data_IF_159838559518
#
_entry.id   IF_159838559518
#
_cell.length_a   1.000
_cell.length_b   1.000
_cell.length_c   1.000
_cell.angle_alpha   90.00
_cell.angle_beta   90.00
_cell.angle_gamma   90.00
#
_symmetry.space_group_name_H-M   'P 1'
#
loop_
_entity.id
_entity.type
_entity.pdbx_description
1 polymer ?
#
# COMPACT_ATOMS: atom_id res chain seq x y z
N UNK A 1 38.80 -3.73 37.25
CA UNK A 1 37.74 -4.51 37.48
C UNK A 1 36.78 -4.43 35.98
N UNK A 2 36.59 -5.98 35.91
CA UNK A 2 36.01 -6.05 34.46
C UNK A 2 34.40 -5.91 34.49
N UNK A 3 34.04 -4.95 33.60
CA UNK A 3 32.37 -4.51 33.40
C UNK A 3 31.86 -5.84 32.53
N UNK A 4 31.97 -7.08 32.93
CA UNK A 4 31.63 -8.27 32.17
C UNK A 4 30.11 -8.24 32.61
N UNK A 5 29.07 -7.39 31.81
CA UNK A 5 27.48 -7.98 31.83
C UNK A 5 26.66 -7.20 31.03
N UNK A 6 26.41 -8.03 30.16
CA UNK A 6 26.11 -7.90 28.89
C UNK A 6 24.92 -6.49 28.41
N UNK A 7 25.73 -5.86 27.75
CA UNK A 7 25.02 -4.95 26.59
C UNK A 7 24.06 -5.43 25.44
N UNK A 8 23.46 -6.44 25.86
CA UNK A 8 22.52 -7.06 24.93
C UNK A 8 21.87 -5.69 24.16
N UNK A 9 22.07 -5.27 22.94
CA UNK A 9 21.33 -4.07 22.03
C UNK A 9 19.65 -4.28 22.56
N UNK A 10 19.54 -3.18 22.63
CA UNK A 10 17.68 -2.82 22.67
C UNK A 10 17.93 -3.16 21.37
N UNK A 11 16.87 -4.15 20.99
CA UNK A 11 16.02 -4.03 19.89
C UNK A 11 15.15 -3.17 19.40
N UNK A 12 15.39 -2.61 18.26
CA UNK A 12 14.47 -1.24 17.40
C UNK A 12 13.15 -2.04 17.15
N UNK A 13 12.28 -0.79 17.44
CA UNK A 13 10.87 -1.02 17.12
C UNK A 13 10.58 -1.89 16.38
N UNK A 14 10.96 -1.83 15.26
CA UNK A 14 10.75 -2.88 14.07
C UNK A 14 11.19 -4.40 14.28
N UNK A 15 12.76 -4.80 15.13
CA UNK A 15 12.89 -6.52 15.60
C UNK A 15 11.48 -6.15 16.81
N UNK A 16 11.42 -5.62 17.35
CA UNK A 16 10.38 -5.82 18.20
C UNK A 16 9.08 -6.13 18.06
N UNK A 17 8.91 -5.88 16.87
CA UNK A 17 7.32 -5.57 15.83
C UNK A 17 7.37 -7.53 15.30
N UNK A 18 8.17 -7.59 14.41
CA UNK A 18 8.96 -8.35 13.90
C UNK A 18 8.92 -10.08 14.50
N UNK A 19 9.71 -9.89 15.93
CA UNK A 19 9.28 -10.84 16.91
C UNK A 19 8.37 -11.20 17.67
N UNK A 20 7.71 -10.16 17.78
CA UNK A 20 6.47 -10.61 18.43
C UNK A 20 4.88 -10.74 17.15
N UNK A 21 5.14 -10.76 15.73
CA UNK A 21 4.74 -11.73 14.86
C UNK A 21 5.22 -12.91 14.61
N UNK A 22 6.27 -12.83 15.05
CA UNK A 22 6.79 -14.45 14.70
C UNK A 22 6.60 -15.35 15.85
N UNK A 23 6.34 -15.21 16.91
CA UNK A 23 6.19 -15.42 18.27
C UNK A 23 4.23 -15.86 17.91
N UNK A 24 3.97 -14.67 17.61
CA UNK A 24 2.02 -14.96 17.23
C UNK A 24 1.91 -16.26 16.20
N UNK A 25 2.61 -16.66 15.26
CA UNK A 25 2.58 -17.19 14.54
C UNK A 25 3.08 -18.52 14.82
N UNK A 26 4.03 -18.79 15.83
CA UNK A 26 4.28 -20.10 16.65
C UNK A 26 3.60 -20.66 17.58
N UNK A 27 2.68 -19.15 18.35
CA UNK A 27 1.61 -19.73 19.05
C UNK A 27 0.47 -20.46 18.25
N UNK A 28 0.08 -19.67 17.62
CA UNK A 28 -1.04 -20.66 16.32
C UNK A 28 -0.61 -21.55 16.06
N UNK A 29 0.32 -21.86 15.41
CA UNK A 29 0.63 -22.93 14.82
C UNK A 29 1.21 -24.16 16.57
N UNK A 30 1.48 -24.30 17.39
CA UNK A 30 0.66 -24.69 18.38
C UNK A 30 -0.08 -25.09 19.19
N UNK A 31 -0.82 -24.17 18.89
CA UNK A 31 -2.31 -23.81 19.34
C UNK A 31 -3.07 -25.00 18.40
N UNK A 32 -3.17 -24.71 17.04
CA UNK A 32 -3.62 -25.67 16.16
C UNK A 32 -3.07 -27.45 16.50
N UNK A 33 -2.03 -27.86 16.05
CA UNK A 33 -1.27 -29.07 16.85
C UNK A 33 -2.55 -29.66 17.93
N UNK A 34 -1.98 -28.43 18.94
CA UNK A 34 -3.15 -28.92 20.43
C UNK A 34 -4.84 -29.46 20.41
N UNK A 35 -4.88 -28.20 19.45
CA UNK A 35 -6.63 -28.95 18.72
C UNK A 35 -6.87 -30.09 18.02
N UNK A 36 -5.72 -30.48 16.90
CA UNK A 36 -6.05 -31.74 16.36
C UNK A 36 -5.75 -32.94 16.99
N UNK A 37 -4.95 -32.82 18.35
CA UNK A 37 -4.69 -33.93 19.31
C UNK A 37 -5.50 -34.39 20.05
N UNK A 38 -6.62 -32.90 20.57
CA UNK A 38 -7.91 -32.87 21.14
C UNK A 38 -9.17 -33.26 19.90
N UNK A 39 -9.05 -33.21 19.18
CA UNK A 39 -10.29 -33.93 18.13
C UNK A 39 -9.79 -35.48 17.67
N UNK A 40 -8.55 -35.44 18.06
CA UNK A 40 -8.32 -37.25 17.37
C UNK A 40 -8.23 -37.88 18.22
N UNK A 41 -8.30 -37.09 20.17
CA UNK A 41 -8.46 -38.01 21.62
C UNK A 41 -10.23 -37.95 21.49
N UNK A 42 -10.82 -37.30 21.15
CA UNK A 42 -12.28 -36.83 21.24
C UNK A 42 -12.78 -38.37 19.88
N UNK A 43 -12.30 -38.34 18.78
CA UNK A 43 -12.92 -38.81 17.91
C UNK A 43 -12.50 -40.96 18.47
N UNK A 44 -11.77 -40.67 18.96
CA UNK A 44 -10.92 -42.11 19.90
C UNK A 44 -12.37 -42.78 20.73
N UNK A 45 -12.44 -41.43 21.98
CA UNK A 45 -13.82 -41.53 22.46
C UNK A 45 -15.05 -42.18 22.02
N UNK A 46 -15.89 -41.20 20.49
CA UNK A 46 -17.00 -41.53 20.06
C UNK A 46 -16.63 -43.12 19.63
N UNK A 47 -15.65 -43.48 18.91
CA UNK A 47 -15.65 -44.89 18.63
C UNK A 47 -15.43 -45.55 20.35
N UNK A 48 -15.11 -45.17 21.23
CA UNK A 48 -15.27 -46.55 22.35
C UNK A 48 -16.47 -46.26 22.21
N UNK A 49 -17.63 -45.24 22.86
CA UNK A 49 -18.87 -44.89 23.45
C UNK A 49 -19.68 -45.38 22.54
N UNK A 50 -19.75 -45.60 21.01
CA UNK A 50 -20.34 -46.22 19.99
C UNK A 50 -20.23 -48.16 20.11
N UNK A 51 -19.07 -48.83 19.90
CA UNK A 51 -19.04 -49.76 20.47
C UNK A 51 -19.52 -50.41 21.96
N UNK A 52 -19.49 -49.87 23.09
CA UNK A 52 -20.31 -49.76 24.58
C UNK A 52 -22.26 -49.75 24.15
N UNK A 53 -22.29 -48.75 23.17
CA UNK A 53 -23.76 -48.46 22.77
C UNK A 53 -24.17 -49.88 22.47
N UNK A 54 -23.75 -50.31 21.02
CA UNK A 54 -23.83 -51.71 20.83
C UNK A 54 -23.85 -52.51 21.71
N UNK A 55 -22.89 -52.40 22.37
CA UNK A 55 -22.67 -53.90 23.29
C UNK A 55 -24.33 -53.70 24.04
N UNK A 56 -24.73 -52.49 24.82
CA UNK A 56 -25.74 -52.18 25.86
C UNK A 56 -27.00 -52.74 24.78
N UNK A 57 -26.93 -51.94 23.73
CA UNK A 57 -28.58 -52.22 22.73
C UNK A 57 -28.71 -54.06 22.62
N UNK A 58 -27.27 -55.22 22.49
CA UNK A 58 -27.32 -56.02 22.25
C UNK A 58 -27.61 -56.94 23.75
N UNK A 59 -27.15 -56.20 25.00
CA UNK A 59 -27.67 -56.91 26.09
C UNK A 59 -28.93 -56.69 26.62
N UNK A 60 -30.02 -57.62 26.60
CA UNK A 60 -31.44 -58.08 26.97
C UNK A 60 -31.79 -57.48 28.47
N UNK A 61 -30.88 -58.04 29.50
CA UNK A 61 -31.02 -57.62 31.08
C UNK A 61 -30.71 -56.56 31.55
N UNK A 62 -31.37 -55.48 32.17
CA UNK A 62 -31.29 -53.89 32.60
C UNK A 62 -30.25 -54.53 33.91
N UNK A 63 -30.08 -55.17 34.09
CA UNK A 63 -28.53 -55.98 34.73
C UNK A 63 -27.11 -56.11 34.18
N UNK A 64 -26.84 -56.59 33.71
CA UNK A 64 -25.88 -56.81 32.45
C UNK A 64 -25.42 -55.25 31.58
N UNK A 65 -26.94 -54.41 31.63
CA UNK A 65 -26.38 -53.60 31.07
C UNK A 65 -26.10 -51.99 32.02
N UNK A 66 -26.45 -52.48 33.23
CA UNK A 66 -25.65 -51.65 34.55
C UNK A 66 -23.64 -51.34 34.18
N UNK A 67 -23.03 -52.30 34.18
CA UNK A 67 -21.68 -51.53 34.13
C UNK A 67 -21.39 -51.15 33.15
N UNK A 68 -22.14 -51.72 31.35
CA UNK A 68 -21.70 -50.95 30.66
C UNK A 68 -21.93 -49.34 30.30
N UNK A 69 -23.51 -48.97 31.10
CA UNK A 69 -23.84 -47.55 30.98
C UNK A 69 -22.64 -46.85 32.13
N UNK A 70 -21.80 -47.55 33.07
CA UNK A 70 -21.61 -46.86 34.43
C UNK A 70 -19.53 -46.32 33.43
N UNK A 71 -19.39 -47.50 32.41
CA UNK A 71 -18.37 -47.22 31.91
C UNK A 71 -18.59 -46.36 30.45
N UNK A 72 -19.81 -46.05 30.02
CA UNK A 72 -19.96 -45.35 28.79
C UNK A 72 -20.06 -43.98 29.55
N UNK A 73 -20.89 -43.79 30.94
CA UNK A 73 -20.39 -42.37 31.57
C UNK A 73 -19.65 -41.66 31.98
N UNK A 74 -18.61 -42.67 32.19
CA UNK A 74 -17.24 -41.97 32.19
C UNK A 74 -16.54 -41.78 31.28
N UNK A 75 -16.60 -42.13 29.95
CA UNK A 75 -16.14 -42.09 29.30
C UNK A 75 -16.51 -40.63 28.06
N UNK A 76 -18.17 -40.47 28.46
CA UNK A 76 -18.49 -39.25 27.97
C UNK A 76 -18.62 -37.95 28.91
N UNK A 77 -18.33 -38.34 30.25
CA UNK A 77 -17.39 -37.00 30.72
C UNK A 77 -16.27 -36.94 30.44
N UNK A 78 -15.65 -37.55 30.17
CA UNK A 78 -13.84 -37.50 30.00
C UNK A 78 -13.70 -36.67 28.47
N UNK A 79 -14.50 -36.85 27.74
CA UNK A 79 -15.21 -36.82 26.00
C UNK A 79 -15.87 -35.37 26.08
N UNK A 80 -16.51 -34.23 27.29
CA UNK A 80 -17.48 -33.32 27.40
C UNK A 80 -15.95 -32.64 27.62
N UNK A 81 -15.21 -32.57 28.82
CA UNK A 81 -13.69 -32.28 29.14
C UNK A 81 -13.22 -31.67 28.05
N UNK A 82 -12.53 -32.73 27.26
CA UNK A 82 -11.81 -32.33 26.25
C UNK A 82 -12.73 -31.51 24.93
N UNK A 83 -13.67 -31.36 24.70
CA UNK A 83 -14.73 -30.59 24.19
C UNK A 83 -14.49 -29.47 24.47
N UNK A 84 -15.01 -29.49 25.64
CA UNK A 84 -14.81 -28.00 26.33
C UNK A 84 -13.14 -27.46 26.48
N UNK A 85 -12.12 -27.64 26.46
CA UNK A 85 -11.05 -27.55 26.52
C UNK A 85 -10.98 -27.09 25.20
N UNK A 86 -11.20 -27.94 23.71
CA UNK A 86 -11.38 -27.89 22.26
C UNK A 86 -11.96 -26.46 22.30
N UNK A 87 -13.12 -26.34 22.28
CA UNK A 87 -13.90 -24.76 22.08
C UNK A 87 -13.37 -24.22 23.04
N UNK A 88 -12.16 -24.00 24.09
CA UNK A 88 -11.54 -22.71 24.70
C UNK A 88 -10.53 -22.17 23.61
N UNK A 89 -9.91 -23.69 23.45
CA UNK A 89 -8.53 -23.38 22.15
C UNK A 89 -9.37 -22.55 21.27
N UNK A 90 -10.20 -22.99 20.76
CA UNK A 90 -10.60 -22.39 19.52
C UNK A 90 -11.08 -21.44 19.80
N UNK A 91 -11.89 -20.51 20.45
CA UNK A 91 -12.08 -19.01 20.47
C UNK A 91 -10.64 -18.39 21.26
N UNK A 92 -9.67 -18.70 21.69
CA UNK A 92 -8.23 -17.99 21.96
C UNK A 92 -8.16 -18.43 20.23
N UNK A 93 -7.92 -18.89 19.63
CA UNK A 93 -7.01 -19.49 18.25
C UNK A 93 -7.98 -17.82 17.08
N UNK A 94 -9.44 -18.08 17.26
CA UNK A 94 -10.17 -16.81 17.09
C UNK A 94 -9.77 -15.70 16.95
N UNK A 95 -9.10 -15.26 18.49
CA UNK A 95 -9.09 -13.80 18.80
C UNK A 95 -7.51 -13.64 18.63
N UNK A 96 -6.32 -14.59 18.39
CA UNK A 96 -5.52 -14.19 17.69
C UNK A 96 -5.49 -13.79 16.56
N UNK A 97 -5.91 -14.72 15.68
CA UNK A 97 -6.30 -14.19 14.07
C UNK A 97 -6.74 -12.70 13.96
N UNK A 98 -7.84 -12.54 14.85
CA UNK A 98 -8.71 -11.14 15.06
C UNK A 98 -7.15 -10.23 15.01
N UNK A 99 -6.32 -10.41 16.26
CA UNK A 99 -5.47 -9.34 16.48
C UNK A 99 -4.57 -9.46 15.90
N UNK A 100 -4.09 -10.62 14.92
CA UNK A 100 -2.66 -10.76 13.93
C UNK A 100 -3.57 -10.16 12.77
N UNK A 101 -4.74 -9.92 12.09
CA UNK A 101 -5.59 -9.19 11.08
C UNK A 101 -5.24 -7.68 11.42
N UNK A 102 -5.50 -7.23 12.61
CA UNK A 102 -5.25 -5.68 13.38
C UNK A 102 -3.37 -5.15 13.15
N UNK A 103 -2.93 -6.06 13.65
CA UNK A 103 -1.64 -5.74 13.24
C UNK A 103 -0.98 -5.70 12.00
N UNK A 104 -1.64 -6.12 11.15
CA UNK A 104 -1.25 -6.24 9.92
C UNK A 104 -1.95 -5.14 9.07
N UNK A 105 -2.87 -5.31 9.24
CA UNK A 105 -3.57 -3.91 8.92
C UNK A 105 -2.58 -2.31 9.54
N UNK A 106 -2.47 -2.17 10.90
CA UNK A 106 -1.75 -1.31 11.50
C UNK A 106 -0.51 -1.44 10.83
N UNK A 107 0.28 -2.20 10.07
CA UNK A 107 1.72 -2.31 9.45
C UNK A 107 1.53 -1.63 8.20
N UNK A 108 0.42 -1.98 7.59
CA UNK A 108 0.50 -1.49 6.05
C UNK A 108 -0.08 -0.20 6.53
N UNK A 109 -0.82 0.77 7.26
CA UNK A 109 -1.27 1.65 7.49
C UNK A 109 -0.02 2.49 8.06
N UNK A 110 1.15 2.09 8.39
CA UNK A 110 2.51 2.48 8.99
C UNK A 110 3.65 2.59 7.52
N UNK A 111 3.26 1.71 6.85
CA UNK A 111 4.22 1.88 5.89
C UNK A 111 3.70 3.02 4.81
N UNK A 112 2.20 3.10 4.63
CA UNK A 112 1.54 3.87 3.82
C UNK A 112 1.79 5.41 4.33
N UNK A 113 1.85 5.91 5.88
CA UNK A 113 2.14 6.78 6.29
C UNK A 113 3.47 7.60 6.36
N UNK A 114 4.72 6.24 6.81
CA UNK A 114 6.24 6.28 6.41
C UNK A 114 6.34 6.68 5.00
N UNK A 115 5.44 6.18 3.84
CA UNK A 115 6.09 7.05 2.51
C UNK A 115 5.52 8.31 2.40
N UNK A 116 4.38 8.39 2.81
CA UNK A 116 3.56 9.76 2.63
C UNK A 116 4.68 11.07 3.57
N UNK A 117 5.44 10.41 4.44
CA UNK A 117 6.10 11.65 5.41
C UNK A 117 7.58 11.57 4.46
N UNK A 118 8.13 10.61 3.90
CA UNK A 118 9.15 10.26 3.25
C UNK A 118 8.55 11.70 1.77
N UNK A 119 7.73 11.54 1.24
CA UNK A 119 6.91 12.15 0.03
C UNK A 119 6.99 13.42 0.56
N UNK A 120 6.21 14.08 1.82
CA UNK A 120 6.22 15.15 2.31
C UNK A 120 7.57 15.97 2.63
N UNK A 121 8.47 15.26 3.20
CA UNK A 121 10.18 15.70 3.20
C UNK A 121 10.38 15.73 1.69
N UNK A 122 10.11 15.76 1.10
CA UNK A 122 10.65 15.56 -0.55
C UNK A 122 10.19 16.91 -0.99
N UNK A 123 8.77 16.93 -1.09
CA UNK A 123 8.15 17.86 -1.72
C UNK A 123 8.60 19.10 -0.80
N UNK A 124 8.37 18.99 0.62
CA UNK A 124 9.28 20.20 1.50
C UNK A 124 10.62 20.87 0.70
N UNK A 125 11.61 19.71 0.80
CA UNK A 125 12.67 19.78 -0.26
C UNK A 125 12.89 20.75 -1.62
N UNK A 126 11.86 20.39 -2.31
CA UNK A 126 11.59 20.87 -3.74
C UNK A 126 11.07 22.07 -3.74
N UNK A 127 10.14 22.69 -2.60
CA UNK A 127 9.04 23.51 -2.46
C UNK A 127 10.09 24.62 -2.08
N UNK A 128 10.96 24.35 -0.95
CA UNK A 128 11.82 25.10 -0.36
C UNK A 128 13.35 25.57 -1.27
N UNK A 129 13.31 24.91 -2.38
CA UNK A 129 13.85 25.56 -3.32
C UNK A 129 13.76 26.86 -4.47
N UNK A 130 12.05 26.47 -4.65
CA UNK A 130 11.91 27.43 -5.35
C UNK A 130 11.37 28.90 -4.61
N UNK A 131 12.59 29.68 -4.91
CA UNK A 131 12.42 31.35 -4.77
C UNK A 131 10.80 31.50 -5.20
N UNK A 132 10.20 32.30 -4.54
CA UNK A 132 8.74 32.95 -4.41
C UNK A 132 9.19 34.14 -4.97
N UNK A 133 10.04 34.44 -4.46
CA UNK A 133 10.48 35.99 -5.58
C UNK A 133 10.59 35.92 -6.71
N UNK A 134 11.48 34.79 -7.41
CA UNK A 134 11.82 34.93 -8.63
C UNK A 134 10.38 34.03 -9.37
N UNK A 135 9.55 33.32 -8.61
CA UNK A 135 8.06 32.98 -8.85
C UNK A 135 7.22 34.28 -9.41
N UNK A 136 7.45 35.00 -8.61
CA UNK A 136 6.21 36.65 -7.92
C UNK A 136 7.24 37.70 -9.64
N UNK A 137 8.51 37.40 -9.56
CA UNK A 137 9.23 38.00 -10.90
C UNK A 137 8.79 37.75 -12.31
N UNK A 138 8.85 36.36 -11.96
CA UNK A 138 8.10 35.57 -13.58
C UNK A 138 7.12 35.34 -13.71
N UNK A 139 5.90 35.95 -12.68
CA UNK A 139 4.49 36.24 -12.69
C UNK A 139 4.42 37.98 -13.60
N UNK A 140 5.48 38.65 -12.46
CA UNK A 140 5.24 39.74 -13.24
C UNK A 140 5.99 40.02 -14.88
N UNK A 141 6.86 39.11 -14.73
CA UNK A 141 7.45 39.09 -16.36
C UNK A 141 6.53 38.11 -17.24
N UNK A 142 5.59 37.40 -17.00
CA UNK A 142 4.80 36.84 -17.61
C UNK A 142 3.43 37.35 -17.94
N UNK A 143 3.18 38.61 -17.31
CA UNK A 143 1.99 39.43 -17.19
C UNK A 143 2.12 40.73 -18.10
N UNK A 144 3.77 41.18 -18.35
CA UNK A 144 4.10 42.01 -19.43
C UNK A 144 4.38 41.15 -20.40
N UNK A 145 4.75 40.14 -20.42
CA UNK A 145 4.66 39.21 -21.60
C UNK A 145 3.18 38.89 -22.49
N UNK A 146 2.53 38.84 -21.63
CA UNK A 146 1.13 38.96 -22.06
C UNK A 146 0.42 40.39 -22.72
N UNK A 147 0.42 41.32 -21.46
CA UNK A 147 0.75 42.96 -22.29
C UNK A 147 1.25 43.06 -23.57
N UNK A 148 2.30 42.70 -23.65
CA UNK A 148 3.43 42.98 -24.72
C UNK A 148 2.40 42.22 -26.08
N UNK A 149 2.58 40.92 -25.54
CA UNK A 149 1.43 40.01 -26.81
C UNK A 149 0.48 40.61 -27.13
N UNK A 150 -0.48 41.05 -26.03
CA UNK A 150 -1.93 42.10 -26.53
C UNK A 150 -1.36 42.88 -26.91
N UNK A 151 0.02 44.02 -26.74
CA UNK A 151 -0.11 45.28 -27.66
C UNK A 151 0.75 44.92 -28.88
N UNK A 152 1.32 43.99 -29.31
CA UNK A 152 1.60 43.50 -30.73
C UNK A 152 1.01 43.06 -30.99
N UNK A 153 0.09 42.12 -31.12
CA UNK A 153 -1.60 42.44 -31.46
C UNK A 153 -2.48 42.91 -32.12
N UNK A 154 -2.39 43.80 -30.66
CA UNK A 154 -3.07 45.40 -31.32
C UNK A 154 -2.38 46.20 -32.24
N UNK A 155 -1.00 46.05 -32.13
CA UNK A 155 -0.08 46.79 -33.36
C UNK A 155 -0.20 46.59 -34.31
N UNK A 156 -0.11 44.70 -34.53
CA UNK A 156 -0.36 44.23 -35.73
C UNK A 156 -2.00 44.67 -36.56
N UNK A 157 -2.78 44.28 -35.65
CA UNK A 157 -4.23 44.48 -36.09
C UNK A 157 -4.53 46.18 -36.19
N UNK A 158 -3.46 46.87 -36.04
CA UNK A 158 -3.72 48.24 -36.46
C UNK A 158 -3.33 48.45 -37.59
N UNK A 159 -1.85 47.71 -38.24
CA UNK A 159 -1.21 47.84 -39.07
C UNK A 159 -1.59 47.17 -40.23
N UNK A 160 -2.54 45.91 -39.86
CA UNK A 160 -3.47 44.97 -41.24
C UNK A 160 -5.03 45.06 -40.62
N UNK A 161 -5.28 45.79 -41.27
CA UNK A 161 -6.99 45.91 -41.67
C UNK A 161 -7.73 44.58 -42.31
N UNK A 162 -7.75 44.03 -41.49
CA UNK A 162 -8.46 42.28 -41.50
C UNK A 162 -9.25 42.13 -40.24
N UNK A 163 -10.57 42.63 -40.45
CA UNK A 163 -12.00 41.90 -40.78
C UNK A 163 -11.75 40.16 -39.81
N UNK A 164 -12.95 40.53 -38.97
CA UNK A 164 -14.22 39.73 -39.15
C UNK A 164 -13.44 37.92 -38.99
N UNK A 165 -12.99 37.59 -37.73
CA UNK A 165 -13.11 35.97 -37.90
C UNK A 165 -14.02 35.62 -36.90
N UNK A 166 -15.59 36.20 -36.91
CA UNK A 166 -16.14 35.39 -36.28
C UNK A 166 -16.90 34.75 -37.37
N UNK A 167 -16.50 33.65 -37.26
CA UNK A 167 -17.60 32.50 -38.23
C UNK A 167 -16.44 31.04 -38.15
N UNK A 168 -16.20 30.41 -37.38
CA UNK A 168 -15.77 28.89 -36.85
C UNK A 168 -17.30 28.07 -36.96
N UNK A 169 -17.85 27.72 -37.87
CA UNK A 169 -19.71 26.67 -37.59
C UNK A 169 -19.19 25.82 -36.89
N UNK A 170 -20.07 25.31 -35.70
CA UNK A 170 -19.62 24.17 -34.83
C UNK A 170 -19.74 22.88 -35.87
N UNK A 171 -20.56 23.15 -36.97
CA UNK A 171 -20.24 21.90 -37.89
C UNK A 171 -18.69 21.37 -38.70
N UNK A 172 -18.04 22.63 -38.44
CA UNK A 172 -16.62 22.66 -38.93
C UNK A 172 -15.76 22.04 -37.67
N UNK A 173 -15.59 22.61 -36.33
CA UNK A 173 -15.92 21.53 -35.08
C UNK A 173 -15.96 20.25 -34.97
N UNK A 174 -17.12 20.16 -35.16
CA UNK A 174 -17.50 18.76 -35.04
C UNK A 174 -17.01 17.83 -35.90
N UNK A 175 -16.60 18.24 -37.39
CA UNK A 175 -15.80 17.04 -38.12
C UNK A 175 -14.31 17.27 -37.71
N UNK A 176 -13.66 18.17 -37.41
CA UNK A 176 -12.16 17.95 -36.50
C UNK A 176 -12.16 17.15 -35.56
N UNK A 177 -13.47 17.10 -34.16
CA UNK A 177 -13.39 16.13 -33.52
C UNK A 177 -13.88 14.87 -33.46
N UNK A 178 -14.87 14.55 -34.51
CA UNK A 178 -14.77 13.00 -35.34
C UNK A 178 -13.54 13.06 -35.69
N UNK A 179 -12.51 13.26 -36.70
CA UNK A 179 -11.28 13.07 -36.76
C UNK A 179 -10.18 12.56 -35.90
N UNK A 180 -10.56 13.21 -35.00
CA UNK A 180 -9.46 13.35 -33.69
C UNK A 180 -10.32 11.74 -33.14
N UNK A 181 -11.73 11.12 -32.93
CA UNK A 181 -12.26 10.35 -32.68
C UNK A 181 -11.60 9.12 -33.02
N UNK A 182 -12.15 9.26 -34.80
CA UNK A 182 -11.57 7.99 -35.26
C UNK A 182 -10.52 7.39 -35.93
N UNK A 183 -9.17 8.03 -35.40
CA UNK A 183 -7.97 7.91 -35.18
C UNK A 183 -7.49 6.61 -34.15
N UNK A 184 -7.77 6.76 -32.81
CA UNK A 184 -7.88 5.35 -31.94
C UNK A 184 -8.69 4.62 -32.34
N UNK A 185 -9.33 4.13 -32.78
CA UNK A 185 -10.22 2.77 -33.09
C UNK A 185 -9.89 1.87 -34.19
N UNK A 186 -8.61 2.48 -35.19
CA UNK A 186 -7.69 1.41 -36.39
C UNK A 186 -6.44 1.35 -35.80
N UNK A 187 -6.09 1.44 -34.38
CA UNK A 187 -4.75 0.91 -34.38
C UNK A 187 -5.04 -0.19 -33.37
N UNK A 188 -6.20 -0.59 -33.41
CA UNK A 188 -6.20 -2.02 -32.44
C UNK A 188 -5.70 -2.99 -33.65
N UNK A 189 -4.71 -3.50 -32.91
CA UNK A 189 -3.87 -5.03 -33.24
C UNK A 189 -2.65 -4.65 -34.53
N UNK A 190 -1.67 -5.27 -34.06
CA UNK A 190 -0.04 -5.66 -34.23
C UNK A 190 1.04 -4.76 -33.83
N UNK A 191 1.57 -3.84 -32.52
CA UNK A 191 2.52 -4.60 -32.41
C UNK A 191 3.19 -4.15 -31.09
N UNK A 192 3.46 -4.37 -30.48
CA UNK A 192 4.64 -4.30 -28.89
C UNK A 192 4.02 -3.12 -27.64
N UNK A 193 3.69 -3.85 -26.87
CA UNK A 193 4.79 -3.94 -25.01
C UNK A 193 5.32 -2.73 -25.44
N UNK A 194 4.62 -2.25 -24.04
CA UNK A 194 5.01 -1.07 -23.56
C UNK A 194 4.33 -0.23 -23.30
N UNK A 195 3.92 0.35 -21.73
CA UNK A 195 4.08 1.57 -20.97
C UNK A 195 2.17 1.99 -21.64
N UNK A 196 1.60 1.16 -20.29
CA UNK A 196 0.76 1.85 -19.74
C UNK A 196 1.01 2.92 -18.70
N UNK A 197 1.20 4.04 -19.35
CA UNK A 197 1.55 5.81 -18.73
C UNK A 197 0.67 6.81 -19.21
N UNK A 198 -0.91 6.46 -18.28
CA UNK A 198 -2.08 7.43 -18.16
C UNK A 198 -1.03 8.35 -18.18
N UNK A 199 -1.19 9.94 -18.94
CA UNK A 199 -0.41 10.89 -18.79
C UNK A 199 -0.74 11.74 -17.49
N UNK A 200 0.37 11.54 -16.63
CA UNK A 200 0.02 12.35 -14.90
C UNK A 200 0.40 13.58 -14.93
N UNK A 201 -0.83 14.62 -15.09
CA UNK A 201 -0.73 16.04 -14.78
C UNK A 201 0.71 16.48 -14.71
N UNK A 202 1.28 17.72 -15.51
CA UNK A 202 2.84 17.99 -15.34
C UNK A 202 3.01 18.45 -13.27
N UNK A 203 2.00 18.42 -12.51
CA UNK A 203 2.20 18.63 -11.90
C UNK A 203 2.70 16.90 -10.47
N UNK A 204 2.48 15.92 -10.92
CA UNK A 204 2.91 14.92 -10.27
C UNK A 204 3.98 14.48 -11.35
N UNK A 205 4.66 14.69 -12.19
CA UNK A 205 5.62 14.29 -13.30
C UNK A 205 7.23 14.82 -12.46
N UNK A 206 7.87 14.34 -11.53
CA UNK A 206 8.57 14.29 -10.24
C UNK A 206 10.06 15.46 -11.43
N UNK A 207 9.46 16.46 -12.16
CA UNK A 207 10.92 17.09 -12.64
C UNK A 207 10.59 18.25 -11.53
N UNK A 208 11.73 18.53 -10.64
CA UNK A 208 12.31 19.29 -9.67
C UNK A 208 12.97 20.42 -10.99
N UNK A 209 12.73 21.71 -10.67
CA UNK A 209 13.47 22.68 -11.63
C UNK A 209 14.53 22.31 -11.31
N UNK A 210 15.83 22.21 -12.21
CA UNK A 210 17.46 22.37 -11.67
C UNK A 210 17.10 23.64 -11.90
N UNK A 211 18.14 24.34 -10.53
CA UNK A 211 18.51 25.57 -10.56
C UNK A 211 19.54 25.70 -10.85
N UNK A 212 20.00 26.40 -11.98
CA UNK A 212 21.14 26.72 -12.56
C UNK A 212 22.40 27.30 -11.72
N UNK A 213 23.12 26.32 -11.05
CA UNK A 213 24.48 26.61 -10.62
C UNK A 213 25.20 26.85 -11.72
N UNK A 214 25.25 28.44 -12.09
CA UNK A 214 26.57 28.94 -12.74
C UNK A 214 27.48 29.22 -11.64
N UNK A 215 28.12 28.87 -12.08
CA UNK A 215 30.15 29.18 -11.91
C UNK A 215 30.39 30.14 -12.25
N UNK A 216 30.53 31.40 -11.59
CA UNK A 216 31.34 32.54 -12.30
C UNK A 216 32.59 32.30 -13.17
N UNK A 217 32.34 32.07 -14.27
CA UNK A 217 33.43 32.72 -15.23
C UNK A 217 34.79 33.54 -15.25
N UNK A 218 35.75 31.92 -15.03
CA UNK A 218 36.97 33.17 -15.01
C UNK A 218 36.93 34.02 -16.13
N UNK A 219 37.64 35.10 -15.86
CA UNK A 219 37.92 36.33 -16.41
C UNK A 219 38.82 36.07 -17.42
N UNK A 220 39.75 36.04 -18.65
CA UNK A 220 41.30 36.27 -19.20
C UNK A 220 41.54 37.45 -19.58
N UNK A 221 42.45 37.82 -18.84
CA UNK A 221 43.10 39.10 -18.76
C UNK A 221 43.61 39.58 -20.22
N UNK A 222 42.72 40.59 -20.43
CA UNK A 222 43.45 41.16 -21.85
C UNK A 222 43.94 42.50 -21.27
N UNK A 223 45.06 42.87 -21.43
CA UNK A 223 45.88 43.84 -21.89
C UNK A 223 47.26 43.60 -22.45
N UNK A 224 47.63 44.10 -23.70
CA UNK A 224 47.51 45.64 -24.47
C UNK A 224 48.00 45.11 -25.64
N UNK A 225 47.96 45.74 -26.99
CA UNK A 225 48.52 46.45 -27.79
C UNK A 225 49.56 47.53 -27.58
N UNK A 226 50.57 47.29 -27.76
CA UNK A 226 51.74 48.47 -28.38
C UNK A 226 52.35 47.94 -29.50
N UNK A 227 52.24 48.93 -30.69
CA UNK A 227 52.61 48.95 -32.10
C UNK A 227 53.40 50.17 -31.84
N UNK A 228 54.94 50.04 -31.87
CA UNK A 228 55.44 51.00 -32.16
C UNK A 228 55.70 52.74 -31.75
#
# INVERSE_FOLDING_TARGET
MNRIFGYGGRKNHDQLLQDSNKAMNEAQQSMQERISGLDTQISQLNVQLQAIQRKISGTSSAAGQKPLRQRALKLLNKRKQLESMRDSLDSQSWSMNQAQMTSDNLRNTMVTVNALKQTNKALKAQYGKINIDKLQDMQDEMLDLVEQGEELQNVLAMGSGVQDLDDISETELDAELEALGDGSMMQGDMAYEGETSGEIPSYLSGTIPQFVDEEPSAEMPGKLETAT
#
